data_IF_295007273435
#
_entry.id   IF_295007273435
#
_cell.length_a   1.000
_cell.length_b   1.000
_cell.length_c   1.000
_cell.angle_alpha   90.00
_cell.angle_beta   90.00
_cell.angle_gamma   90.00
#
_symmetry.space_group_name_H-M   'P 1'
#
loop_
_entity.id
_entity.type
_entity.pdbx_description
1 polymer ?
#
# COMPACT_ATOMS: atom_id res chain seq x y z
N UNK A 1 -18.12 -21.57 -43.68
CA UNK A 1 -17.83 -20.25 -43.40
C UNK A 1 -18.34 -20.53 -41.90
N UNK A 2 -19.51 -20.72 -41.24
CA UNK A 2 -19.27 -21.08 -39.81
C UNK A 2 -18.56 -21.71 -38.72
N UNK A 3 -17.50 -22.78 -39.10
CA UNK A 3 -16.56 -23.60 -38.43
C UNK A 3 -15.46 -22.55 -38.76
N UNK A 4 -14.97 -21.93 -39.80
CA UNK A 4 -14.03 -21.05 -39.71
C UNK A 4 -14.06 -19.34 -38.76
N UNK A 5 -14.64 -19.54 -38.83
CA UNK A 5 -15.52 -18.19 -37.67
C UNK A 5 -15.41 -18.38 -36.24
N UNK A 6 -15.57 -19.87 -35.85
CA UNK A 6 -16.00 -20.56 -34.45
C UNK A 6 -14.17 -20.66 -34.10
N UNK A 7 -13.69 -21.58 -35.62
CA UNK A 7 -11.75 -21.65 -35.18
C UNK A 7 -11.25 -20.16 -34.77
N UNK A 8 -11.51 -19.24 -35.74
CA UNK A 8 -10.97 -17.84 -35.19
C UNK A 8 -11.00 -17.13 -33.78
N UNK A 9 -12.44 -17.39 -33.47
CA UNK A 9 -12.78 -16.84 -32.08
C UNK A 9 -11.99 -17.81 -30.68
N UNK A 10 -11.96 -18.79 -31.21
CA UNK A 10 -11.49 -19.72 -30.37
C UNK A 10 -9.83 -19.61 -29.94
N UNK A 11 -9.14 -19.40 -31.35
CA UNK A 11 -7.58 -18.82 -31.21
C UNK A 11 -7.54 -17.16 -30.59
N UNK A 12 -8.36 -16.45 -30.83
CA UNK A 12 -8.68 -15.27 -29.94
C UNK A 12 -8.65 -15.27 -28.56
N UNK A 13 -9.53 -15.83 -28.40
CA UNK A 13 -9.73 -16.23 -26.68
C UNK A 13 -8.97 -16.96 -26.39
N UNK A 14 -7.76 -17.81 -26.67
CA UNK A 14 -7.00 -18.64 -26.59
C UNK A 14 -5.34 -17.72 -26.39
N UNK A 15 -5.04 -17.09 -27.15
CA UNK A 15 -4.21 -16.02 -27.02
C UNK A 15 -4.47 -14.31 -25.97
N UNK A 16 -5.50 -13.90 -26.19
CA UNK A 16 -6.27 -13.10 -24.74
C UNK A 16 -5.98 -14.04 -23.14
N UNK A 17 -6.39 -15.13 -23.57
CA UNK A 17 -6.26 -15.67 -21.82
C UNK A 17 -5.02 -16.46 -21.26
N UNK A 18 -3.65 -16.67 -22.67
CA UNK A 18 -2.47 -16.58 -22.43
C UNK A 18 -1.80 -15.30 -22.31
N UNK A 19 -2.31 -14.37 -22.66
CA UNK A 19 -1.68 -13.20 -22.35
C UNK A 19 -2.17 -12.61 -21.21
N UNK A 20 -3.02 -12.88 -20.72
CA UNK A 20 -3.63 -12.69 -19.48
C UNK A 20 -2.48 -13.50 -18.14
N UNK A 21 -2.57 -14.60 -18.28
CA UNK A 21 -1.70 -15.49 -17.52
C UNK A 21 -0.14 -14.64 -17.96
N UNK A 22 0.37 -14.50 -18.91
CA UNK A 22 1.64 -14.07 -18.53
C UNK A 22 2.22 -12.78 -17.83
N UNK A 23 1.29 -12.00 -18.08
CA UNK A 23 1.29 -10.52 -16.83
C UNK A 23 0.90 -11.28 -15.45
N UNK A 24 0.69 -11.97 -15.06
CA UNK A 24 0.93 -12.82 -13.54
C UNK A 24 2.06 -13.64 -13.04
N UNK A 25 3.08 -13.38 -14.15
CA UNK A 25 4.00 -14.12 -14.06
C UNK A 25 5.03 -13.27 -12.91
N UNK A 26 4.84 -11.88 -12.23
CA UNK A 26 5.50 -11.15 -11.31
C UNK A 26 4.58 -11.64 -9.93
N UNK A 27 5.04 -12.58 -9.06
CA UNK A 27 4.85 -13.19 -7.94
C UNK A 27 5.02 -12.16 -6.69
N UNK A 28 4.28 -11.50 -5.75
CA UNK A 28 5.17 -10.37 -4.50
C UNK A 28 5.89 -11.52 -3.73
N UNK A 29 6.96 -11.81 -3.40
CA UNK A 29 7.85 -13.44 -2.91
C UNK A 29 7.82 -13.06 -1.11
N UNK A 30 8.48 -11.19 -1.50
CA UNK A 30 8.71 -11.03 0.19
C UNK A 30 9.05 -9.08 -0.18
N UNK A 31 8.31 -9.29 1.26
CA UNK A 31 8.28 -7.05 1.43
C UNK A 31 9.04 -6.56 2.65
N UNK A 32 10.14 -6.19 2.96
CA UNK A 32 10.32 -5.82 4.27
C UNK A 32 10.20 -4.28 4.60
N UNK A 33 9.27 -4.23 6.14
CA UNK A 33 9.12 -2.54 5.59
C UNK A 33 9.88 -2.08 7.26
N UNK A 34 11.00 -1.03 6.85
CA UNK A 34 11.13 -0.07 7.97
C UNK A 34 10.46 1.45 7.78
N UNK A 35 9.52 1.75 8.29
CA UNK A 35 8.44 2.71 9.02
C UNK A 35 9.35 3.40 10.37
N UNK A 36 9.08 4.66 10.29
CA UNK A 36 8.86 5.65 11.35
C UNK A 36 7.48 5.51 11.99
N UNK A 37 8.18 5.61 13.38
CA UNK A 37 6.52 5.89 14.06
C UNK A 37 5.85 6.83 13.30
N UNK A 38 4.17 6.71 13.43
CA UNK A 38 3.37 7.68 13.09
C UNK A 38 3.30 9.34 13.94
N UNK A 39 2.52 10.04 14.18
CA UNK A 39 2.71 11.63 14.36
C UNK A 39 2.34 11.12 15.79
N UNK A 40 3.05 12.14 16.69
CA UNK A 40 3.32 11.85 18.18
C UNK A 40 3.20 12.97 18.77
N UNK A 41 3.12 13.19 19.99
CA UNK A 41 3.15 14.02 21.20
C UNK A 41 4.89 14.44 21.29
N UNK A 42 4.99 15.65 21.19
CA UNK A 42 6.60 15.86 21.73
C UNK A 42 7.17 15.15 22.37
N UNK A 43 8.35 14.28 22.51
CA UNK A 43 9.35 13.56 23.97
C UNK A 43 9.51 14.76 25.24
N UNK A 44 9.81 15.68 24.45
CA UNK A 44 9.87 16.74 25.81
C UNK A 44 9.17 18.04 25.41
N UNK A 45 8.98 18.71 27.11
CA UNK A 45 8.46 20.40 26.55
C UNK A 45 9.64 21.18 27.02
N UNK A 46 9.78 22.24 26.73
CA UNK A 46 11.14 23.59 26.48
C UNK A 46 10.06 24.29 27.75
N UNK A 47 10.71 25.08 28.52
CA UNK A 47 10.26 25.79 29.35
C UNK A 47 9.45 27.11 28.45
N UNK A 48 10.56 27.20 27.15
CA UNK A 48 10.08 29.00 26.73
C UNK A 48 8.50 28.34 25.47
N UNK A 49 7.68 26.92 25.79
CA UNK A 49 7.15 26.95 24.86
C UNK A 49 5.54 27.51 25.42
N UNK A 50 4.79 28.18 24.85
CA UNK A 50 3.39 28.71 25.47
C UNK A 50 2.17 27.39 25.30
N UNK A 51 2.59 26.03 24.88
CA UNK A 51 1.79 25.22 25.07
C UNK A 51 2.26 23.83 25.97
N UNK A 52 3.32 24.21 26.44
CA UNK A 52 3.96 23.17 27.57
C UNK A 52 3.15 22.68 28.71
N UNK A 53 2.17 23.13 29.24
CA UNK A 53 1.29 22.95 30.46
C UNK A 53 0.21 21.20 29.43
N UNK A 54 -0.50 22.08 27.86
CA UNK A 54 -1.03 21.64 27.03
C UNK A 54 -0.43 19.85 27.00
N UNK A 55 1.10 20.11 26.61
CA UNK A 55 2.30 19.64 25.99
C UNK A 55 2.04 18.50 27.28
N UNK A 56 2.42 18.94 28.42
CA UNK A 56 2.65 17.83 29.52
C UNK A 56 1.22 17.04 30.15
N UNK A 57 -0.57 17.64 29.60
CA UNK A 57 -1.60 17.01 29.92
C UNK A 57 -1.90 16.08 29.43
N UNK A 58 -1.79 16.29 28.07
CA UNK A 58 -1.83 15.36 26.53
C UNK A 58 -1.24 14.15 26.87
N UNK A 59 0.21 14.35 27.20
CA UNK A 59 1.09 12.86 27.34
C UNK A 59 2.53 13.50 26.09
N UNK A 60 3.61 13.28 26.88
CA UNK A 60 4.76 13.58 26.34
C UNK A 60 5.35 12.18 24.93
N UNK A 61 5.50 12.08 24.13
CA UNK A 61 5.80 10.75 23.12
C UNK A 61 4.61 10.25 22.63
N UNK A 62 3.52 10.31 23.46
CA UNK A 62 2.49 9.33 22.76
C UNK A 62 2.02 9.43 21.37
N UNK A 63 1.69 8.21 20.78
CA UNK A 63 1.21 8.78 19.03
C UNK A 63 -0.43 9.08 19.43
N UNK A 64 -0.61 10.25 18.34
CA UNK A 64 -2.09 10.91 18.19
C UNK A 64 -3.03 9.81 17.22
N UNK A 65 -4.31 10.22 18.15
CA UNK A 65 -5.24 9.31 17.36
C UNK A 65 -5.92 9.70 15.74
#
# INVERSE_FOLDING_TARGET
MTVSVKSFLIIVTVIFVSSNIKLSSASLESVILLHRHGDRAPLRAIPNDSNNEHWLAYGLGGLTE
#
